data_IF_682894656860
#
_entry.id   IF_682894656860
#
_cell.length_a   1.000
_cell.length_b   1.000
_cell.length_c   1.000
_cell.angle_alpha   90.00
_cell.angle_beta   90.00
_cell.angle_gamma   90.00
#
_symmetry.space_group_name_H-M   'P 1'
#
loop_
_entity.id
_entity.type
_entity.pdbx_description
1 polymer ?
#
# COMPACT_ATOMS: atom_id res chain seq x y z
N UNK A 1 -25.42 5.94 -17.95
CA UNK A 1 -24.22 6.66 -17.64
C UNK A 1 -24.11 7.48 -16.37
N UNK A 2 -25.26 7.72 -15.71
CA UNK A 2 -25.52 8.60 -14.56
C UNK A 2 -26.54 7.95 -13.78
N UNK A 3 -27.07 6.60 -14.09
CA UNK A 3 -28.01 5.49 -13.30
C UNK A 3 -27.36 5.39 -11.59
N UNK A 4 -26.26 5.36 -11.43
CA UNK A 4 -25.85 5.25 -10.17
C UNK A 4 -26.04 5.94 -9.25
N UNK A 5 -26.09 7.72 -9.46
CA UNK A 5 -26.54 8.68 -8.86
C UNK A 5 -27.97 8.51 -7.87
N UNK A 6 -28.92 8.19 -8.76
CA UNK A 6 -30.41 7.69 -8.00
C UNK A 6 -30.06 6.45 -7.75
N UNK A 7 -29.26 5.65 -7.37
CA UNK A 7 -29.64 4.02 -7.16
C UNK A 7 -28.72 4.36 -5.47
N UNK A 8 -29.79 3.91 -4.34
CA UNK A 8 -29.27 4.23 -2.75
C UNK A 8 -28.13 3.14 -2.37
N UNK A 9 -28.03 1.85 -3.69
CA UNK A 9 -27.08 1.39 -3.41
C UNK A 9 -25.65 1.58 -4.09
N UNK A 10 -25.90 2.58 -4.95
CA UNK A 10 -24.57 2.76 -5.18
C UNK A 10 -23.69 3.83 -4.29
N UNK A 11 -24.39 4.84 -3.60
CA UNK A 11 -23.97 5.40 -2.02
C UNK A 11 -23.75 4.95 -1.45
N UNK A 12 -24.15 3.67 -0.66
CA UNK A 12 -23.81 2.66 0.13
C UNK A 12 -22.63 1.71 -0.04
N UNK A 13 -22.44 1.63 -1.40
CA UNK A 13 -21.07 1.18 -2.11
C UNK A 13 -20.25 1.84 -2.07
N UNK A 14 -20.31 3.36 -2.59
CA UNK A 14 -18.94 4.48 -2.39
C UNK A 14 -18.75 5.15 -1.06
N UNK A 15 -19.95 4.32 0.19
CA UNK A 15 -19.74 4.81 1.44
C UNK A 15 -18.90 3.69 2.28
N UNK A 16 -18.96 2.62 1.45
CA UNK A 16 -18.30 1.33 2.13
C UNK A 16 -16.93 1.04 1.39
N UNK A 17 -17.10 1.81 0.34
CA UNK A 17 -15.35 1.70 -0.51
C UNK A 17 -14.44 2.85 0.42
N UNK A 18 -15.45 3.82 0.06
CA UNK A 18 -14.49 4.70 0.58
C UNK A 18 -14.21 4.70 2.09
N UNK A 19 -14.60 4.02 2.76
CA UNK A 19 -14.60 3.63 4.52
C UNK A 19 -13.39 2.19 4.34
N UNK A 20 -13.24 1.24 3.96
CA UNK A 20 -12.26 0.23 3.22
C UNK A 20 -11.08 0.70 2.81
N UNK A 21 -11.73 1.67 1.91
CA UNK A 21 -9.95 2.38 1.37
C UNK A 21 -9.51 3.56 2.42
N UNK A 22 -9.86 3.84 3.16
CA UNK A 22 -9.42 4.89 4.26
C UNK A 22 -8.73 3.95 5.32
N UNK A 23 -9.14 2.94 5.99
CA UNK A 23 -8.66 1.56 6.39
C UNK A 23 -7.55 1.37 6.25
N UNK A 24 -7.51 0.64 4.90
CA UNK A 24 -6.75 0.10 4.38
C UNK A 24 -5.53 1.08 3.90
N UNK A 25 -5.73 2.38 3.68
CA UNK A 25 -4.85 3.63 3.37
C UNK A 25 -4.41 3.89 5.04
N UNK A 26 -4.57 3.69 5.84
CA UNK A 26 -3.91 4.29 6.88
C UNK A 26 -2.47 3.27 6.77
N UNK A 27 -2.10 2.22 6.45
CA UNK A 27 -1.07 1.55 6.56
C UNK A 27 0.07 2.07 5.24
N UNK A 28 -0.53 2.95 4.28
CA UNK A 28 0.08 3.36 3.34
C UNK A 28 0.13 4.47 3.34
N UNK A 29 0.04 4.97 4.11
CA UNK A 29 0.63 6.48 5.64
C UNK A 29 1.73 6.49 6.29
N UNK A 30 1.30 5.49 6.92
CA UNK A 30 2.30 4.72 7.88
C UNK A 30 3.68 4.58 7.29
N UNK A 31 3.48 3.61 5.92
CA UNK A 31 5.00 3.41 5.63
C UNK A 31 5.52 4.35 4.77
N UNK A 32 4.36 5.19 4.10
CA UNK A 32 5.39 6.77 3.36
C UNK A 32 5.84 7.25 4.20
N UNK A 33 5.09 7.28 5.67
CA UNK A 33 6.10 8.02 7.01
C UNK A 33 7.53 7.60 7.07
N UNK A 34 7.51 6.76 7.14
CA UNK A 34 8.74 5.82 7.58
C UNK A 34 9.54 5.89 6.21
N UNK A 35 9.42 5.30 4.97
CA UNK A 35 10.14 5.97 4.07
C UNK A 35 10.58 7.04 3.92
N UNK A 36 10.17 8.04 4.00
CA UNK A 36 10.28 9.87 3.43
C UNK A 36 11.08 9.84 4.86
N UNK A 37 11.50 9.03 6.03
CA UNK A 37 12.36 9.79 6.96
C UNK A 37 13.88 9.55 6.60
N UNK A 38 13.86 8.33 5.47
CA UNK A 38 15.20 8.13 4.86
C UNK A 38 16.05 9.08 3.83
N UNK A 39 15.12 10.52 3.65
CA UNK A 39 15.46 11.68 2.58
C UNK A 39 15.62 12.83 3.70
N UNK A 40 16.64 13.60 3.08
CA UNK A 40 17.12 14.49 3.78
C UNK A 40 15.79 15.80 4.36
N UNK A 41 15.92 16.32 5.65
CA UNK A 41 14.40 16.81 6.47
C UNK A 41 13.90 17.88 5.61
N UNK A 42 14.35 18.70 5.03
CA UNK A 42 13.62 19.81 4.14
C UNK A 42 12.91 18.74 2.49
N UNK A 43 12.96 17.80 2.78
CA UNK A 43 12.64 17.23 1.71
C UNK A 43 11.96 16.20 1.64
N UNK A 44 11.34 15.81 3.18
CA UNK A 44 10.61 14.90 3.81
C UNK A 44 8.84 14.92 3.21
N UNK A 45 8.66 16.20 4.02
CA UNK A 45 7.10 16.76 3.65
C UNK A 45 6.64 16.44 1.90
N UNK A 46 7.86 16.64 1.12
CA UNK A 46 7.79 16.85 -0.63
C UNK A 46 7.51 15.07 -0.60
N UNK A 47 8.46 14.54 -0.11
CA UNK A 47 8.19 13.16 -0.59
C UNK A 47 7.15 12.62 0.02
N UNK A 48 6.25 12.55 1.04
CA UNK A 48 4.90 11.81 1.45
C UNK A 48 3.97 13.02 0.72
N UNK A 49 3.92 14.10 0.11
CA UNK A 49 3.50 14.78 -0.74
C UNK A 49 3.36 13.91 -2.43
N UNK A 50 4.13 13.98 -2.97
CA UNK A 50 4.46 13.73 -3.90
C UNK A 50 4.03 11.83 -4.48
N UNK A 51 4.74 11.38 -2.92
CA UNK A 51 4.56 9.75 -3.03
C UNK A 51 2.81 9.36 -2.95
N UNK A 52 2.40 10.23 -2.11
CA UNK A 52 1.02 10.05 -2.03
C UNK A 52 -0.16 10.25 -3.23
N UNK A 53 0.48 11.65 -3.92
CA UNK A 53 0.09 11.58 -5.11
C UNK A 53 0.00 10.55 -6.35
N UNK A 54 1.33 9.92 -6.25
CA UNK A 54 2.16 8.92 -7.01
C UNK A 54 0.93 7.96 -6.54
N UNK A 55 0.93 7.60 -5.67
CA UNK A 55 -0.23 6.53 -4.85
C UNK A 55 -1.54 6.34 -5.21
N UNK A 56 -2.16 7.43 -4.94
CA UNK A 56 -3.38 7.56 -5.37
C UNK A 56 -3.75 7.68 -7.02
N UNK A 57 -2.67 8.19 -7.79
CA UNK A 57 -2.95 8.20 -9.26
C UNK A 57 -2.34 6.68 -10.30
N UNK A 58 -1.45 6.02 -9.46
CA UNK A 58 -1.24 4.19 -9.68
C UNK A 58 -2.76 3.55 -9.42
N UNK A 59 -3.29 3.68 -8.25
CA UNK A 59 -4.91 3.24 -7.86
C UNK A 59 -5.83 3.69 -8.92
N UNK A 60 -5.50 5.09 -9.12
CA UNK A 60 -6.32 5.17 -9.99
C UNK A 60 -6.45 4.65 -11.62
N UNK A 61 -5.27 4.47 -11.89
CA UNK A 61 -4.82 3.57 -13.68
C UNK A 61 -5.22 2.39 -12.95
N UNK A 62 -4.79 1.63 -11.89
CA UNK A 62 -4.93 0.04 -11.92
C UNK A 62 -6.39 0.24 -11.57
N UNK A 63 -7.32 0.95 -11.44
CA UNK A 63 -8.60 0.75 -11.66
C UNK A 63 -9.08 1.08 -12.81
N UNK A 64 -8.52 1.88 -14.06
CA UNK A 64 -9.20 1.91 -15.25
C UNK A 64 -8.23 0.45 -16.24
N UNK A 65 -7.68 -0.01 -15.28
CA UNK A 65 -6.12 -1.21 -16.32
C UNK A 65 -7.59 -2.34 -15.17
N UNK A 66 -8.30 -2.36 -14.89
CA UNK A 66 -9.40 -3.64 -14.20
C UNK A 66 -9.21 -4.94 -15.04
N UNK A 67 -10.03 -4.47 -16.33
CA UNK A 67 -9.73 -5.90 -17.22
C UNK A 67 -8.45 -6.58 -17.42
N UNK A 68 -7.23 -5.92 -17.03
CA UNK A 68 -6.04 -6.21 -17.00
C UNK A 68 -5.98 -6.93 -15.97
N UNK A 69 -5.98 -6.19 -14.87
CA UNK A 69 -5.82 -7.23 -13.60
C UNK A 69 -6.38 -8.26 -13.52
N UNK A 70 -7.61 -8.52 -13.70
CA UNK A 70 -8.33 -9.96 -13.50
C UNK A 70 -8.34 -10.97 -14.71
N UNK A 71 -7.24 -10.32 -15.61
CA UNK A 71 -6.74 -10.94 -16.25
C UNK A 71 -5.04 -11.92 -15.47
N UNK A 72 -4.41 -11.25 -14.58
CA UNK A 72 -3.59 -11.36 -13.77
C UNK A 72 -4.44 -12.66 -12.65
N UNK A 73 -5.40 -12.50 -12.30
CA UNK A 73 -5.73 -14.28 -11.22
C UNK A 73 -5.83 -14.85 -12.03
N UNK A 74 -5.82 -15.20 -13.41
CA UNK A 74 -6.17 -16.40 -14.34
C UNK A 74 -4.77 -17.34 -14.06
N UNK A 75 -4.55 -18.48 -13.95
CA UNK A 75 -3.17 -19.21 -13.66
C UNK A 75 -2.63 -19.47 -15.17
N UNK A 76 -1.60 -19.36 -14.72
CA UNK A 76 -0.13 -19.05 -15.70
C UNK A 76 0.48 -20.57 -15.82
N UNK A 77 0.70 -21.01 -14.57
CA UNK A 77 1.26 -22.39 -14.34
C UNK A 77 1.22 -23.24 -13.38
N UNK A 78 0.78 -24.40 -12.96
CA UNK A 78 0.86 -25.44 -12.24
C UNK A 78 1.92 -25.86 -11.33
N UNK A 79 2.38 -25.81 -10.22
CA UNK A 79 3.47 -25.99 -9.62
C UNK A 79 3.25 -26.89 -7.99
N UNK A 80 3.52 -28.27 -8.26
CA UNK A 80 3.56 -29.21 -6.78
C UNK A 80 1.49 -28.87 -6.63
N UNK A 81 0.36 -29.31 -7.61
CA UNK A 81 -0.91 -29.38 -7.39
C UNK A 81 -1.50 -27.93 -7.57
N UNK A 82 -0.72 -26.51 -7.07
CA UNK A 82 -1.34 -25.03 -7.16
C UNK A 82 -0.82 -24.30 -8.38
N UNK A 83 -2.17 -23.95 -8.62
CA UNK A 83 -1.88 -23.10 -10.20
C UNK A 83 -1.92 -21.42 -9.48
N UNK A 84 -0.51 -21.11 -10.41
CA UNK A 84 -0.12 -19.19 -9.66
C UNK A 84 -0.42 -18.66 -11.39
N UNK A 85 -1.04 -17.69 -10.78
CA UNK A 85 -1.44 -16.72 -11.36
C UNK A 85 -0.50 -15.50 -11.32
N UNK A 86 -0.49 -14.20 -12.53
CA UNK A 86 0.50 -13.49 -12.16
C UNK A 86 0.06 -12.56 -10.92
N UNK A 87 -0.77 -12.17 -10.06
CA UNK A 87 -0.84 -11.42 -9.09
C UNK A 87 -0.58 -12.29 -7.76
N UNK A 88 -0.66 -13.73 -8.15
CA UNK A 88 0.17 -14.58 -7.42
C UNK A 88 1.78 -14.40 -7.41
N UNK A 89 2.47 -14.11 -8.15
CA UNK A 89 3.43 -13.47 -8.44
C UNK A 89 4.27 -12.55 -7.81
N UNK A 90 3.11 -11.28 -8.43
CA UNK A 90 3.62 -9.97 -7.32
C UNK A 90 3.21 -9.93 -6.33
N UNK A 91 2.19 -10.73 -5.61
CA UNK A 91 2.03 -10.31 -4.13
C UNK A 91 3.41 -11.13 -3.28
N UNK A 92 3.73 -13.02 -3.88
CA UNK A 92 4.70 -13.10 -3.10
C UNK A 92 5.97 -12.35 -3.30
N UNK A 93 6.45 -11.68 -4.64
CA UNK A 93 7.56 -10.89 -4.56
C UNK A 93 7.28 -10.12 -4.08
N UNK A 94 6.34 -8.86 -3.98
CA UNK A 94 6.13 -7.91 -2.87
C UNK A 94 5.79 -8.17 -1.31
N UNK A 95 5.36 -9.36 -1.15
CA UNK A 95 5.48 -9.64 0.48
C UNK A 95 7.33 -10.40 0.78
N UNK A 96 8.08 -11.20 0.11
CA UNK A 96 9.49 -11.37 0.56
C UNK A 96 10.11 -9.88 0.45
N UNK A 97 10.02 -9.21 -0.40
CA UNK A 97 10.31 -7.73 -0.73
C UNK A 97 10.16 -6.79 0.76
N UNK A 98 8.92 -6.46 1.29
CA UNK A 98 8.64 -6.20 2.75
C UNK A 98 8.98 -7.33 3.54
N UNK A 99 9.58 -8.19 3.65
CA UNK A 99 9.50 -9.00 4.82
C UNK A 99 11.58 -8.69 4.60
N UNK A 100 11.97 -8.55 3.86
CA UNK A 100 13.62 -8.24 3.96
C UNK A 100 13.38 -6.79 4.72
N UNK A 101 13.06 -6.41 4.18
CA UNK A 101 12.93 -4.27 4.34
C UNK A 101 12.71 -4.25 5.59
N UNK A 102 11.64 -4.50 5.89
CA UNK A 102 11.20 -4.48 7.95
C UNK A 102 11.82 -5.79 8.55
N UNK A 103 12.44 -6.60 8.43
CA UNK A 103 13.29 -7.28 8.81
C UNK A 103 15.03 -6.38 9.38
N UNK A 104 15.69 -5.76 8.10
CA UNK A 104 16.50 -5.11 7.81
C UNK A 104 16.68 -3.91 8.73
N UNK A 105 15.02 -3.49 8.56
CA UNK A 105 14.88 -2.01 9.58
C UNK A 105 14.65 -2.45 10.96
N UNK A 106 14.26 -2.67 11.21
CA UNK A 106 13.97 -3.66 12.71
C UNK A 106 14.82 -3.96 13.26
N UNK A 107 16.12 -4.55 12.45
CA UNK A 107 17.31 -5.08 13.16
C UNK A 107 18.05 -3.67 13.41
N UNK A 108 18.33 -3.10 12.21
CA UNK A 108 19.04 -1.81 12.64
C UNK A 108 18.30 -0.47 13.93
N UNK A 109 17.09 -0.56 14.19
CA UNK A 109 16.72 0.18 14.64
C UNK A 109 17.12 -0.37 16.37
N UNK A 110 17.11 -1.79 16.59
CA UNK A 110 17.29 -2.43 17.58
C UNK A 110 19.10 -2.86 18.44
N UNK A 111 19.51 -3.20 17.18
CA UNK A 111 20.90 -2.83 17.68
C UNK A 111 21.24 -1.69 18.42
N UNK A 112 20.84 -0.76 18.47
CA UNK A 112 20.95 0.69 18.69
C UNK A 112 22.16 1.61 17.88
N UNK A 113 22.12 2.80 18.21
CA UNK A 113 23.18 3.22 16.82
C UNK A 113 24.51 3.20 17.54
N UNK A 114 25.08 2.35 18.15
CA UNK A 114 26.42 2.15 18.04
C UNK A 114 27.13 1.95 16.67
N UNK A 115 27.91 2.80 16.03
CA UNK A 115 28.60 2.53 15.16
C UNK A 115 27.77 3.02 13.67
N UNK A 116 27.50 4.29 13.35
CA UNK A 116 27.79 4.64 11.95
C UNK A 116 26.92 5.70 12.05
N UNK A 117 27.13 7.03 12.20
CA UNK A 117 26.37 8.12 11.87
C UNK A 117 27.37 9.12 10.57
N UNK A 118 28.39 8.28 10.16
CA UNK A 118 28.38 8.94 9.03
C UNK A 118 28.82 8.23 7.96
N UNK A 119 28.05 6.96 7.64
CA UNK A 119 28.32 6.42 6.08
C UNK A 119 26.47 6.11 5.59
N UNK A 120 25.59 6.35 6.34
CA UNK A 120 24.19 5.58 5.80
C UNK A 120 23.70 7.39 4.42
N UNK A 121 24.38 7.15 3.70
CA UNK A 121 23.79 8.46 2.87
C UNK A 121 22.21 8.55 2.68
N UNK A 122 21.64 9.86 2.80
CA UNK A 122 20.69 10.02 2.44
C UNK A 122 20.11 8.89 1.37
N UNK A 123 18.88 8.67 1.54
CA UNK A 123 18.12 7.60 0.48
C UNK A 123 18.06 9.10 -0.67
N UNK A 124 18.09 8.65 -2.03
CA UNK A 124 17.60 9.61 -2.69
C UNK A 124 16.16 9.95 -2.65
N UNK A 125 15.40 11.57 -3.26
CA UNK A 125 14.31 11.55 -3.06
C UNK A 125 13.61 10.11 -4.43
N UNK A 126 14.03 10.18 -5.28
CA UNK A 126 13.65 9.80 -6.25
C UNK A 126 13.47 8.28 -6.53
N UNK A 127 14.20 7.22 -5.55
CA UNK A 127 14.61 6.11 -4.79
C UNK A 127 13.59 6.17 -3.85
N UNK A 128 13.01 6.39 -2.90
CA UNK A 128 12.55 6.80 -2.30
C UNK A 128 10.53 7.01 -2.51
N UNK A 129 10.49 7.89 -3.62
CA UNK A 129 9.40 8.11 -3.95
C UNK A 129 9.11 6.39 -4.98
N UNK A 130 10.23 6.17 -5.86
CA UNK A 130 9.44 4.90 -6.76
C UNK A 130 9.78 3.56 -5.56
N UNK A 131 10.42 3.95 -4.38
CA UNK A 131 10.03 2.83 -3.42
C UNK A 131 8.46 2.63 -3.27
N UNK A 132 7.87 3.76 -2.77
CA UNK A 132 6.12 4.38 -2.25
C UNK A 132 5.46 3.42 -3.39
N UNK A 133 5.66 4.18 -4.97
CA UNK A 133 5.03 3.82 -5.64
C UNK A 133 4.99 2.04 -6.34
N UNK A 134 6.10 1.51 -6.20
CA UNK A 134 6.22 -0.18 -6.07
C UNK A 134 5.39 -0.20 -5.38
N UNK A 135 5.17 0.13 -3.81
CA UNK A 135 4.91 -0.83 -2.46
C UNK A 135 3.23 -0.91 -2.98
N UNK A 136 2.74 0.84 -3.03
CA UNK A 136 1.36 0.83 -3.47
C UNK A 136 0.99 0.18 -4.37
N UNK A 137 1.36 -0.17 -5.42
CA UNK A 137 0.99 -1.01 -6.59
C UNK A 137 0.67 -1.93 -5.92
N UNK A 138 1.88 -3.20 -5.07
CA UNK A 138 1.43 -4.66 -4.84
C UNK A 138 0.14 -4.45 -3.69
N UNK A 139 0.54 -3.66 -3.06
CA UNK A 139 -0.93 -3.59 -1.82
C UNK A 139 -2.47 -3.00 -2.33
N UNK A 140 -1.96 -2.38 -3.71
CA UNK A 140 -3.32 -1.84 -4.42
C UNK A 140 -4.04 -2.34 -4.88
N UNK A 141 -3.06 -3.65 -5.91
CA UNK A 141 -3.59 -5.23 -6.57
C UNK A 141 -4.78 -5.29 -5.62
N UNK A 142 -4.42 -5.78 -4.11
CA UNK A 142 -5.72 -6.74 -3.54
C UNK A 142 -6.24 -5.45 -3.40
N UNK A 143 -6.74 -4.57 -2.74
CA UNK A 143 -8.18 -3.58 -2.38
C UNK A 143 -8.69 -3.51 -4.07
N UNK A 144 -7.90 -3.21 -4.98
CA UNK A 144 -8.61 -3.28 -6.37
C UNK A 144 -9.31 -4.02 -6.80
N UNK A 145 -8.90 -5.44 -6.69
CA UNK A 145 -9.79 -6.96 -6.64
C UNK A 145 -10.90 -6.83 -5.58
N UNK A 146 -10.63 -6.54 -4.53
CA UNK A 146 -11.64 -6.55 -3.58
C UNK A 146 -13.09 -5.53 -3.81
N UNK A 147 -12.30 -3.93 -4.07
CA UNK A 147 -13.21 -3.07 -4.20
C UNK A 147 -14.35 -3.60 -5.79
N UNK A 148 -13.76 -4.54 -6.94
CA UNK A 148 -14.56 -5.06 -7.98
C UNK A 148 -15.44 -5.97 -7.23
N UNK A 149 -15.52 -6.52 -6.41
CA UNK A 149 -16.21 -7.55 -5.60
C UNK A 149 -17.06 -6.99 -4.70
N UNK A 150 -17.07 -5.95 -4.65
CA UNK A 150 -18.16 -4.74 -3.66
C UNK A 150 -18.72 -4.24 -4.75
N UNK A 151 -18.85 -3.41 -5.73
CA UNK A 151 -19.50 -2.65 -6.81
C UNK A 151 -19.03 -2.39 -7.99
N UNK A 152 -20.28 -2.74 -9.27
CA UNK A 152 -20.36 -3.09 -10.36
C UNK A 152 -19.82 -1.97 -10.88
N UNK A 153 -19.71 -0.32 -10.15
CA UNK A 153 -19.64 0.83 -11.06
C UNK A 153 -18.22 1.31 -11.01
N UNK A 154 -17.33 1.60 -12.33
CA UNK A 154 -16.17 1.89 -11.71
C UNK A 154 -15.81 3.48 -11.59
N UNK A 155 -16.67 4.23 -11.94
CA UNK A 155 -16.88 6.01 -11.18
C UNK A 155 -17.27 5.62 -9.78
N UNK A 156 -17.92 4.98 -9.06
CA UNK A 156 -17.96 4.99 -8.01
C UNK A 156 -16.88 4.52 -6.88
N UNK A 157 -16.31 3.35 -7.55
CA UNK A 157 -15.05 3.17 -6.95
C UNK A 157 -13.56 4.15 -7.22
N UNK A 158 -13.94 5.25 -8.52
CA UNK A 158 -12.57 6.14 -8.52
C UNK A 158 -12.87 7.19 -7.73
N UNK A 159 -14.44 7.28 -7.51
CA UNK A 159 -15.02 8.77 -6.80
C UNK A 159 -14.45 8.27 -4.95
N UNK A 160 -14.39 7.23 -5.21
CA UNK A 160 -14.22 6.29 -3.80
C UNK A 160 -12.31 6.26 -3.70
N UNK A 161 -11.41 6.10 -4.26
CA UNK A 161 -10.14 6.26 -4.35
C UNK A 161 -9.60 7.98 -3.82
N UNK A 162 -10.63 8.84 -4.78
CA UNK A 162 -10.28 9.88 -5.07
C UNK A 162 -10.76 10.42 -3.40
N UNK A 163 -11.75 10.31 -2.53
CA UNK A 163 -12.10 11.10 -1.64
C UNK A 163 -11.48 10.50 -0.46
N UNK A 164 -11.07 9.06 -0.02
CA UNK A 164 -9.99 8.58 0.26
C UNK A 164 -8.61 9.00 0.66
N UNK A 165 -8.31 8.92 -0.69
CA UNK A 165 -7.03 10.19 -1.37
C UNK A 165 -6.57 11.64 -0.59
N UNK A 166 -7.73 12.03 -1.07
CA UNK A 166 -7.87 13.65 -0.66
C UNK A 166 -7.58 13.59 1.14
N UNK A 167 -8.43 12.62 1.67
CA UNK A 167 -8.50 12.81 2.98
C UNK A 167 -7.32 12.05 3.66
N UNK A 168 -6.27 11.24 3.11
CA UNK A 168 -4.93 11.00 3.12
C UNK A 168 -4.33 12.02 3.20
N UNK A 169 -4.01 12.87 2.03
CA UNK A 169 -3.24 13.97 1.56
C UNK A 169 -3.34 14.86 3.12
N UNK A 170 -4.62 15.04 3.43
CA UNK A 170 -4.78 16.21 4.40
C UNK A 170 -4.31 15.49 5.64
N UNK A 171 -4.25 14.49 6.32
CA UNK A 171 -4.12 14.15 7.37
C UNK A 171 -2.70 13.45 7.05
N UNK A 172 -1.84 13.17 6.50
CA UNK A 172 -0.17 12.71 5.82
C UNK A 172 0.42 13.63 6.47
N UNK A 173 0.94 14.33 6.95
CA UNK A 173 1.27 15.02 7.76
C UNK A 173 1.48 15.25 9.25
N UNK A 174 0.16 14.92 9.61
CA UNK A 174 -0.17 14.65 11.06
C UNK A 174 0.18 13.47 11.13
N UNK A 175 -0.10 12.25 10.89
CA UNK A 175 0.36 10.88 11.05
C UNK A 175 1.91 11.12 10.68
N UNK A 176 2.03 11.76 9.74
CA UNK A 176 3.78 11.64 9.86
C UNK A 176 4.47 11.94 11.19
N UNK A 177 3.93 13.23 11.83
CA UNK A 177 4.77 13.46 12.39
C UNK A 177 4.29 13.16 14.26
N UNK A 178 3.27 12.29 13.70
CA UNK A 178 3.03 11.36 15.13
C UNK A 178 3.96 10.16 14.99
N UNK A 179 4.20 9.48 13.86
CA UNK A 179 4.52 8.27 13.76
C UNK A 179 6.49 8.29 13.97
N UNK A 180 7.01 10.16 13.60
CA UNK A 180 8.54 10.38 13.84
C UNK A 180 8.76 10.70 15.28
N UNK A 181 7.55 11.16 15.86
CA UNK A 181 7.96 12.03 17.25
C UNK A 181 7.97 10.58 18.02
N UNK A 182 7.38 9.53 17.74
CA UNK A 182 7.10 7.94 18.71
C UNK A 182 7.91 6.77 18.23
N UNK A 183 9.16 6.76 19.23
CA UNK A 183 10.04 5.32 18.42
C UNK A 183 9.32 3.83 18.28
N UNK A 184 8.39 3.71 19.38
CA UNK A 184 7.80 2.65 19.47
C UNK A 184 6.59 2.54 18.40
N UNK A 185 5.81 3.57 18.10
CA UNK A 185 4.85 3.58 17.04
C UNK A 185 5.39 3.36 15.82
N UNK A 186 6.79 3.44 15.41
CA UNK A 186 8.17 3.49 14.55
C UNK A 186 8.46 1.86 14.05
N UNK A 187 8.39 1.49 15.57
CA UNK A 187 8.24 -0.17 15.72
C UNK A 187 7.02 -0.76 15.57
N UNK A 188 6.27 -0.98 16.00
CA UNK A 188 5.19 -1.02 15.76
C UNK A 188 4.42 -1.26 14.15
N UNK A 189 4.87 -0.18 13.61
CA UNK A 189 4.24 -0.25 12.18
C UNK A 189 5.12 -0.69 11.47
N UNK A 190 6.87 -0.93 11.76
CA UNK A 190 7.46 -1.96 11.05
C UNK A 190 7.07 -3.74 11.16
N UNK A 191 6.76 -3.79 12.43
CA UNK A 191 6.07 -5.43 12.67
C UNK A 191 4.58 -5.46 12.17
N UNK A 192 4.23 -4.49 11.69
CA UNK A 192 3.11 -4.41 11.03
C UNK A 192 2.82 -4.86 9.59
N UNK A 193 4.00 -4.07 8.89
CA UNK A 193 4.41 -4.43 7.18
C UNK A 193 4.83 -5.69 7.48
N UNK A 194 5.96 -6.53 8.37
CA UNK A 194 6.35 -7.95 8.85
C UNK A 194 5.19 -8.87 8.50
N UNK A 195 4.04 -8.20 9.02
CA UNK A 195 2.95 -9.18 9.14
C UNK A 195 1.68 -9.21 7.76
N UNK A 196 1.83 -8.05 7.25
CA UNK A 196 1.65 -7.36 5.56
C UNK A 196 2.30 -8.25 4.58
N UNK A 197 4.03 -8.16 4.94
CA UNK A 197 4.34 -9.40 4.28
C UNK A 197 4.08 -10.63 4.34
N UNK A 198 4.17 -11.15 5.61
CA UNK A 198 3.58 -12.23 5.62
C UNK A 198 2.54 -13.04 4.85
N UNK A 199 1.43 -12.22 5.13
CA UNK A 199 0.18 -12.50 4.63
C UNK A 199 0.27 -12.21 3.14
N UNK A 200 1.00 -11.82 2.14
CA UNK A 200 1.40 -11.88 1.04
C UNK A 200 1.84 -12.51 0.39
N UNK A 201 2.85 -13.02 1.04
CA UNK A 201 3.80 -14.46 0.70
C UNK A 201 2.50 -15.57 0.91
N UNK A 202 1.61 -15.53 1.89
CA UNK A 202 1.00 -16.73 2.09
C UNK A 202 -0.24 -16.32 0.84
N UNK A 203 -0.89 -15.50 0.98
CA UNK A 203 -1.87 -15.82 -0.30
C UNK A 203 -1.35 -15.72 -1.54
N UNK A 204 0.18 -15.28 -2.36
CA UNK A 204 0.53 -15.98 -3.17
C UNK A 204 1.00 -16.88 -3.33
N UNK A 205 0.86 -17.84 -2.16
CA UNK A 205 1.21 -19.58 -1.98
C UNK A 205 0.08 -20.08 -2.37
N UNK A 206 -1.08 -19.42 -2.38
CA UNK A 206 -2.13 -20.46 -2.73
C UNK A 206 -3.10 -20.24 -1.17
N UNK A 207 -2.40 -19.96 -0.18
CA UNK A 207 -3.05 -19.79 1.14
C UNK A 207 -4.06 -18.79 1.56
N UNK A 208 -5.35 -19.04 1.93
CA UNK A 208 -6.27 -17.59 1.68
C UNK A 208 -6.25 -17.47 3.72
N UNK A 209 -5.25 -16.00 3.52
CA UNK A 209 -5.48 -15.50 4.77
C UNK A 209 -6.96 -14.72 5.21
N UNK A 210 -7.85 -15.41 5.79
CA UNK A 210 -9.01 -14.00 5.98
C UNK A 210 -8.49 -12.85 6.93
N UNK A 211 -8.20 -11.69 6.29
CA UNK A 211 -8.11 -10.60 7.01
C UNK A 211 -9.79 -10.04 6.92
N UNK A 212 -9.78 -10.19 8.45
CA UNK A 212 -11.48 -10.42 9.53
C UNK A 212 -12.01 -9.39 9.12
#
# INVERSE_FOLDING_TARGET
MIEWISSPEAWIALLTLTILEIILGIDNIIFIAILSDRVKMELRSRARRIGLTVAISTRILLLFSIVWIMRLTEPLFELFGHAFSGRDLILTIGGVFLLFKATRELHHKLEGETERENQSGHASFASVVAQIALLDIVFSLDSVITAVGIADHLPVMVIAVLIAGLFMIVSAEKVSAFVSARPTVKVLALSFLLLIGMSLVAEGMGQHIPKG
#
